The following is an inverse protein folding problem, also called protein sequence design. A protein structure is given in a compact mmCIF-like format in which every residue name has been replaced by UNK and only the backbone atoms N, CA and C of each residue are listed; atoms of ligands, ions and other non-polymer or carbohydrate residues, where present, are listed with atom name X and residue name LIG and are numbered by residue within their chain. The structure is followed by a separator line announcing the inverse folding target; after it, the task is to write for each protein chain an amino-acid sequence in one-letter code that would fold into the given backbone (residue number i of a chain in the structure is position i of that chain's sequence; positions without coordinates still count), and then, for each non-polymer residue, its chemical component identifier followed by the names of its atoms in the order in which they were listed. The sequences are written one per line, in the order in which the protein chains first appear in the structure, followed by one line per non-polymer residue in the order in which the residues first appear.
data_IF_576572461623
#
_entry.id   IF_576572461623
#
_cell.length_a   1.000
_cell.length_b   1.000
_cell.length_c   1.000
_cell.angle_alpha   90.00
_cell.angle_beta   90.00
_cell.angle_gamma   90.00
#
_symmetry.space_group_name_H-M   'P 1'
#
loop_
_entity.id
_entity.type
_entity.pdbx_description
1 polymer ?
#
# COMPACT_ATOMS: atom_id res chain seq x y z
N UNK A 1 -1.60 20.57 9.67
CA UNK A 1 -1.62 19.76 8.81
C UNK A 1 -2.77 19.91 7.69
N UNK A 2 -2.33 20.34 6.72
CA UNK A 2 -3.33 21.06 5.73
C UNK A 2 -4.57 19.99 5.34
N UNK A 3 -5.10 18.81 6.01
CA UNK A 3 -6.03 18.26 5.51
C UNK A 3 -6.92 18.52 4.16
N UNK A 4 -7.27 19.90 4.19
CA UNK A 4 -7.52 20.34 3.02
C UNK A 4 -7.25 20.10 1.36
N UNK A 5 -5.80 19.68 1.53
CA UNK A 5 -5.30 18.74 0.20
C UNK A 5 -5.27 17.57 0.06
N UNK A 6 -6.24 16.58 0.89
CA UNK A 6 -5.67 15.07 1.25
C UNK A 6 -7.37 15.38 0.47
N UNK A 7 -8.81 15.96 0.50
CA UNK A 7 -10.00 16.02 0.15
C UNK A 7 -10.52 17.27 -0.31
N UNK A 8 -9.58 18.16 -1.14
CA UNK A 8 -10.24 18.97 -1.43
C UNK A 8 -10.29 18.88 -3.20
N UNK A 9 -11.85 19.07 -2.83
CA UNK A 9 -12.41 19.77 -4.36
C UNK A 9 -12.76 20.81 -4.61
N UNK A 10 -12.09 21.63 -6.06
CA UNK A 10 -11.30 21.34 -6.46
C UNK A 10 -9.43 21.01 -6.32
N UNK A 11 -9.20 20.16 -7.01
CA UNK A 11 -7.40 20.35 -7.06
C UNK A 11 -7.12 21.33 -7.32
N UNK A 12 -5.77 21.51 -6.30
CA UNK A 12 -5.46 22.88 -5.83
C UNK A 12 -4.28 22.84 -6.81
N UNK A 13 -4.10 21.77 -8.16
CA UNK A 13 -3.48 22.23 -8.89
C UNK A 13 -3.89 21.11 -10.10
N UNK A 14 -3.56 21.05 -11.17
CA UNK A 14 -4.11 20.48 -12.63
C UNK A 14 -3.31 19.38 -12.85
N UNK A 15 -3.76 18.45 -12.89
CA UNK A 15 -3.45 16.84 -12.59
C UNK A 15 -3.27 16.52 -14.31
N UNK A 16 -2.20 15.84 -14.79
CA UNK A 16 -1.54 15.25 -15.93
C UNK A 16 -2.85 13.83 -16.16
N UNK A 17 -2.82 13.44 -17.76
CA UNK A 17 -3.67 12.26 -17.82
C UNK A 17 -2.99 11.08 -17.34
N UNK A 18 -1.41 10.83 -16.76
CA UNK A 18 -0.95 9.85 -15.90
C UNK A 18 -1.68 9.79 -15.12
N UNK A 19 -1.73 11.09 -14.07
CA UNK A 19 -2.12 10.91 -12.38
C UNK A 19 -3.28 11.12 -12.02
N UNK A 20 -4.12 11.28 -13.45
CA UNK A 20 -5.53 10.99 -13.36
C UNK A 20 -6.48 9.52 -13.90
N UNK A 21 -5.28 8.84 -14.65
CA UNK A 21 -5.56 7.52 -14.70
C UNK A 21 -5.44 6.17 -13.68
N UNK A 22 -4.35 6.75 -12.75
CA UNK A 22 -3.79 6.47 -11.14
C UNK A 22 -4.56 6.60 -10.29
N UNK A 23 -5.09 7.74 -9.86
CA UNK A 23 -6.20 8.22 -9.14
C UNK A 23 -7.49 7.69 -9.35
N UNK A 24 -8.17 7.67 -10.68
CA UNK A 24 -9.48 6.97 -11.07
C UNK A 24 -8.78 5.05 -10.88
N UNK A 25 -7.96 4.62 -11.58
CA UNK A 25 -7.93 3.28 -11.05
C UNK A 25 -7.86 3.07 -10.02
N UNK A 26 -7.01 3.36 -9.42
CA UNK A 26 -6.88 3.35 -7.71
C UNK A 26 -8.11 2.95 -7.05
N UNK A 27 -9.35 4.23 -6.95
CA UNK A 27 -10.13 4.50 -6.49
C UNK A 27 -10.97 3.48 -7.25
N UNK A 28 -11.54 3.00 -8.22
CA UNK A 28 -12.21 1.90 -8.67
C UNK A 28 -11.84 0.30 -8.49
N UNK A 29 -10.51 0.36 -8.70
CA UNK A 29 -10.21 -1.18 -8.00
C UNK A 29 -9.51 -1.18 -6.88
N UNK A 30 -8.46 -0.78 -6.23
CA UNK A 30 -8.40 -0.67 -4.94
C UNK A 30 -9.47 0.09 -3.71
N UNK A 31 -9.91 0.62 -3.74
CA UNK A 31 -10.56 1.43 -3.26
C UNK A 31 -12.06 0.56 -2.75
N UNK A 32 -12.78 0.38 -4.06
CA UNK A 32 -14.09 -0.19 -4.13
C UNK A 32 -13.68 -1.66 -4.13
N UNK A 33 -12.87 -2.27 -4.80
CA UNK A 33 -12.57 -3.54 -5.04
C UNK A 33 -12.22 -4.24 -3.39
N UNK A 34 -11.40 -3.83 -2.91
CA UNK A 34 -11.15 -3.65 -1.33
C UNK A 34 -12.03 -3.52 -0.85
N UNK A 35 -12.96 -2.44 -0.06
CA UNK A 35 -14.65 -2.68 0.15
C UNK A 35 -15.07 -3.11 0.03
N UNK A 36 -15.44 -4.13 -1.11
CA UNK A 36 -16.10 -5.27 -1.70
C UNK A 36 -15.47 -6.48 -0.43
N UNK A 37 -14.19 -6.47 -0.50
CA UNK A 37 -13.38 -7.43 0.11
C UNK A 37 -13.57 -7.42 1.56
N UNK A 38 -13.64 -6.47 2.13
CA UNK A 38 -13.65 -5.94 3.63
C UNK A 38 -15.45 -5.70 4.08
N UNK A 39 -16.17 -5.54 3.21
CA UNK A 39 -17.50 -5.09 3.64
C UNK A 39 -18.47 -6.61 3.45
N UNK A 40 -18.39 -7.03 1.97
CA UNK A 40 -19.07 -8.33 1.70
C UNK A 40 -18.69 -9.55 1.29
N UNK A 41 -17.75 -9.66 2.06
CA UNK A 41 -17.03 -11.21 1.80
C UNK A 41 -17.32 -11.98 0.89
N UNK A 42 -18.44 -12.62 1.49
CA UNK A 42 -19.30 -13.63 0.91
C UNK A 42 -19.37 -13.57 -0.45
N UNK A 43 -19.26 -12.39 -1.02
CA UNK A 43 -19.69 -12.38 -2.18
C UNK A 43 -18.73 -12.74 -2.75
N UNK A 44 -17.26 -12.10 -2.30
CA UNK A 44 -15.64 -12.74 -2.84
C UNK A 44 -15.81 -13.76 -3.07
N UNK A 45 -16.38 -14.98 -1.75
CA UNK A 45 -16.33 -16.55 -1.45
C UNK A 45 -17.20 -17.00 -2.39
N UNK A 46 -18.61 -16.41 -2.87
CA UNK A 46 -19.15 -17.02 -3.99
C UNK A 46 -18.81 -16.92 -5.43
N UNK A 47 -17.93 -15.49 -5.73
CA UNK A 47 -17.54 -15.24 -7.05
C UNK A 47 -16.11 -16.67 -7.35
N UNK A 48 -15.52 -16.06 -6.83
CA UNK A 48 -14.50 -17.53 -6.42
C UNK A 48 -14.42 -18.40 -6.63
N UNK A 49 -15.67 -19.60 -6.08
CA UNK A 49 -15.80 -20.49 -4.89
C UNK A 49 -14.93 -21.01 -3.89
N UNK A 50 -14.77 -20.03 -2.71
CA UNK A 50 -14.06 -19.61 -1.47
C UNK A 50 -15.06 -20.79 -0.48
N UNK A 51 -13.99 -21.45 0.44
CA UNK A 51 -14.63 -22.07 1.62
C UNK A 51 -13.90 -21.28 2.14
N UNK A 52 -15.14 -20.08 2.88
CA UNK A 52 -14.71 -19.42 4.21
C UNK A 52 -15.22 -20.06 5.15
N UNK A 53 -14.43 -20.64 6.35
CA UNK A 53 -14.47 -21.54 7.03
C UNK A 53 -13.44 -20.96 8.45
N UNK A 54 -14.36 -21.04 10.04
CA UNK A 54 -13.57 -20.05 10.51
C UNK A 54 -13.26 -18.92 10.31
N UNK A 55 -11.81 -18.32 10.63
CA UNK A 55 -11.09 -16.63 10.72
C UNK A 55 -10.88 -16.49 9.11
N UNK A 56 -11.20 -17.26 8.18
CA UNK A 56 -10.96 -17.28 6.98
C UNK A 56 -11.81 -15.92 6.47
N UNK A 57 -13.58 -15.61 6.79
CA UNK A 57 -14.18 -14.36 6.41
C UNK A 57 -12.82 -13.05 7.40
N UNK A 58 -13.02 -13.24 8.46
CA UNK A 58 -12.01 -12.03 8.64
C UNK A 58 -10.40 -11.49 8.52
N UNK A 59 -9.55 -12.27 7.75
CA UNK A 59 -8.71 -12.19 7.09
C UNK A 59 -9.11 -11.76 5.50
N UNK A 60 -10.45 -12.56 5.00
CA UNK A 60 -10.30 -11.62 3.56
C UNK A 60 -10.76 -10.41 4.05
N UNK A 61 -11.11 -9.54 4.82
CA UNK A 61 -11.49 -8.57 5.76
C UNK A 61 -10.55 -7.97 6.08
N UNK A 62 -9.07 -8.41 6.38
CA UNK A 62 -7.72 -7.65 6.62
C UNK A 62 -7.73 -7.57 5.66
N UNK A 63 -7.30 -8.38 4.55
CA UNK A 63 -6.52 -8.40 2.76
C UNK A 63 -7.53 -6.75 2.05
N UNK A 64 -8.76 -6.94 2.23
CA UNK A 64 -9.54 -5.85 1.96
C UNK A 64 -9.37 -4.19 2.21
N UNK A 65 -9.22 -4.51 3.91
CA UNK A 65 -8.64 -3.22 4.40
C UNK A 65 -7.03 -2.55 4.20
N UNK A 66 -6.10 -3.85 3.96
CA UNK A 66 -4.99 -3.12 2.97
C UNK A 66 -4.82 -2.76 1.92
N UNK A 67 -6.44 -3.07 0.81
CA UNK A 67 -6.10 -3.00 -0.17
C UNK A 67 -6.99 -1.66 -0.75
N UNK A 68 -7.43 -1.10 0.49
CA UNK A 68 -8.20 0.23 0.39
C UNK A 68 -7.20 1.26 0.66
N UNK A 69 -6.14 0.94 1.62
CA UNK A 69 -5.41 1.84 1.92
C UNK A 69 -3.97 1.84 1.39
N UNK A 70 -3.70 0.54 0.53
CA UNK A 70 -2.83 0.91 -0.78
C UNK A 70 -3.54 1.68 -1.62
N UNK A 71 -4.60 1.69 -2.48
CA UNK A 71 -5.32 2.12 -3.54
C UNK A 71 -5.18 4.02 -2.55
N UNK A 72 -5.88 4.19 -1.61
CA UNK A 72 -5.96 5.63 -0.91
C UNK A 72 -4.46 6.12 -1.27
N UNK A 73 -3.08 5.64 -1.12
CA UNK A 73 -1.76 5.74 -0.89
C UNK A 73 -1.50 6.24 -2.48
N UNK A 74 -1.93 5.37 -3.34
CA UNK A 74 -1.59 5.56 -4.55
C UNK A 74 -2.14 6.96 -5.63
N UNK A 75 -3.35 6.89 -4.58
CA UNK A 75 -4.79 8.27 -4.93
C UNK A 75 -3.46 9.67 -4.07
N UNK A 76 -2.97 9.65 -2.90
CA UNK A 76 -2.26 10.67 -2.50
C UNK A 76 -1.36 10.84 -3.22
N UNK A 77 -0.76 9.75 -3.58
CA UNK A 77 0.80 10.23 -4.37
C UNK A 77 0.16 10.41 -5.85
N UNK A 78 -0.11 10.45 -6.76
CA UNK A 78 -0.65 10.51 -7.94
C UNK A 78 -1.00 12.56 -7.86
N UNK A 79 -1.10 12.95 -6.64
CA UNK A 79 -2.01 14.03 -5.81
C UNK A 79 -0.71 14.76 -5.43
N UNK A 80 0.29 13.96 -5.35
CA UNK A 80 1.38 15.21 -4.25
C UNK A 80 2.53 15.15 -5.30
N UNK A 81 2.78 16.63 -5.03
CA UNK A 81 4.14 16.92 -6.27
C UNK A 81 5.12 16.55 -5.16
N UNK A 82 6.29 16.04 -4.92
CA UNK A 82 6.97 15.87 -3.72
C UNK A 82 8.67 16.00 -4.69
N UNK A 83 9.90 16.82 -3.87
CA UNK A 83 10.90 16.84 -4.71
C UNK A 83 11.05 15.45 -5.40
N UNK A 84 11.38 16.34 -7.00
CA UNK A 84 11.93 15.35 -7.86
C UNK A 84 11.04 15.14 -9.04
N UNK A 85 11.42 14.17 -9.74
CA UNK A 85 10.16 13.72 -10.67
C UNK A 85 8.67 13.69 -10.14
N UNK A 86 8.36 14.51 -10.94
CA UNK A 86 6.27 14.24 -11.12
C UNK A 86 5.97 12.97 -11.15
N UNK A 87 6.51 12.12 -11.66
CA UNK A 87 5.84 10.71 -11.63
C UNK A 87 6.70 9.30 -11.17
N UNK A 88 8.10 10.14 -10.39
CA UNK A 88 9.24 9.07 -10.03
C UNK A 88 8.15 7.69 -8.95
N UNK A 89 7.07 8.08 -8.07
CA UNK A 89 6.32 7.18 -7.17
C UNK A 89 5.24 6.82 -7.86
N UNK A 90 4.66 7.51 -9.64
CA UNK A 90 3.86 6.52 -9.76
C UNK A 90 4.72 5.40 -10.94
N UNK A 91 5.71 6.00 -11.73
CA UNK A 91 6.20 4.63 -12.33
C UNK A 91 6.87 3.64 -11.40
N UNK A 92 7.06 3.87 -9.99
CA UNK A 92 7.98 3.01 -9.21
C UNK A 92 6.72 2.05 -8.87
N UNK A 93 5.43 2.35 -8.68
CA UNK A 93 4.55 1.37 -8.62
C UNK A 93 3.98 0.66 -9.99
N UNK A 94 4.65 1.01 -10.79
CA UNK A 94 4.43 0.01 -12.24
C UNK A 94 5.42 -1.47 -12.08
N UNK A 95 6.56 -1.03 -11.51
CA UNK A 95 7.38 -2.70 -10.98
C UNK A 95 6.54 -2.81 -10.04
N UNK A 96 6.23 -2.80 -9.11
CA UNK A 96 5.35 -3.50 -7.67
C UNK A 96 4.40 -4.15 -8.59
N UNK A 97 3.39 -3.02 -9.28
CA UNK A 97 2.36 -4.00 -9.82
C UNK A 97 2.84 -5.23 -11.22
N UNK A 98 3.53 -5.14 -11.46
CA UNK A 98 3.67 -5.96 -12.94
C UNK A 98 4.82 -6.83 -12.53
N UNK A 99 5.66 -6.73 -10.97
CA UNK A 99 6.57 -7.54 -11.29
C UNK A 99 6.42 -8.37 -9.83
N UNK A 100 6.29 -7.46 -8.58
CA UNK A 100 6.05 -8.06 -7.42
C UNK A 100 4.85 -8.24 -6.94
N UNK A 101 4.30 -7.76 -7.17
CA UNK A 101 2.85 -8.35 -7.00
C UNK A 101 2.67 -9.69 -8.14
N UNK A 102 3.18 -9.61 -9.18
CA UNK A 102 2.55 -11.10 -10.21
C UNK A 102 3.35 -12.21 -9.34
N UNK A 103 4.96 -11.94 -8.88
CA UNK A 103 5.46 -13.21 -8.35
C UNK A 103 4.88 -13.69 -7.37
N UNK A 104 4.61 -12.47 -6.41
CA UNK A 104 4.16 -12.84 -5.06
C UNK A 104 2.70 -14.37 -5.32
N UNK A 105 1.76 -13.34 -5.93
CA UNK A 105 0.91 -13.96 -6.45
C UNK A 105 1.11 -15.59 -7.11
N UNK A 106 2.16 -15.69 -7.68
CA UNK A 106 2.30 -16.67 -8.57
C UNK A 106 2.91 -17.84 -7.15
N UNK A 107 3.99 -17.31 -6.52
CA UNK A 107 4.47 -18.35 -5.23
C UNK A 107 3.14 -18.60 -4.32
N UNK A 108 2.47 -17.60 -4.10
CA UNK A 108 1.36 -17.97 -3.24
C UNK A 108 0.60 -19.53 -3.86
N UNK A 109 -0.16 -19.27 -5.11
CA UNK A 109 -0.97 -20.35 -5.94
C UNK A 109 0.05 -21.52 -6.00
N UNK A 110 1.26 -21.59 -6.31
CA UNK A 110 2.34 -22.72 -6.40
C UNK A 110 2.02 -23.53 -4.82
N UNK A 111 2.30 -22.75 -3.91
CA UNK A 111 2.53 -23.27 -2.52
C UNK A 111 0.64 -23.78 -2.26
N UNK A 112 -0.22 -24.00 -2.88
CA UNK A 112 -1.48 -23.82 -2.58
C UNK A 112 -1.91 -23.00 -1.90
N UNK A 113 -1.48 -21.94 -1.49
CA UNK A 113 -2.52 -21.21 -0.04
C UNK A 113 -3.65 -20.27 -0.83
N UNK A 114 -3.38 -19.91 -2.71
CA UNK A 114 -4.05 -18.80 -2.97
C UNK A 114 -4.80 -19.76 -3.89
N UNK A 115 -6.45 -19.62 -4.53
CA UNK A 115 -6.74 -20.17 -5.61
C UNK A 115 -6.22 -19.69 -7.08
N UNK A 116 -6.14 -19.69 -7.80
CA UNK A 116 -5.74 -19.50 -9.14
C UNK A 116 -6.82 -18.31 -9.59
N UNK A 117 -8.03 -18.77 -9.61
CA UNK A 117 -8.91 -17.58 -9.84
C UNK A 117 -8.68 -16.42 -9.32
N UNK A 118 -8.26 -16.23 -8.17
CA UNK A 118 -8.66 -15.06 -7.21
C UNK A 118 -7.04 -14.27 -7.39
N UNK A 119 -6.22 -15.09 -7.64
CA UNK A 119 -4.71 -14.26 -8.06
C UNK A 119 -5.30 -13.60 -9.39
N UNK A 120 -5.65 -14.42 -10.32
CA UNK A 120 -5.47 -13.86 -11.51
C UNK A 120 -6.76 -12.32 -11.58
N UNK A 121 -7.72 -12.45 -10.78
CA UNK A 121 -8.55 -11.14 -10.49
C UNK A 121 -7.39 -9.94 -10.24
N UNK A 122 -6.47 -10.09 -9.49
CA UNK A 122 -5.50 -9.02 -8.62
C UNK A 122 -4.47 -8.78 -10.11
N UNK A 123 -4.22 -9.90 -10.71
CA UNK A 123 -3.04 -9.97 -11.25
C UNK A 123 -3.31 -9.28 -12.79
N UNK A 124 -4.28 -9.46 -13.14
CA UNK A 124 -4.65 -9.31 -14.80
C UNK A 124 -4.74 -7.39 -14.81
N UNK A 125 -6.08 -7.03 -13.91
CA UNK A 125 -5.76 -5.83 -13.94
C UNK A 125 -4.48 -4.94 -13.37
N UNK A 126 -3.39 -4.98 -12.87
CA UNK A 126 -2.72 -4.92 -11.95
C UNK A 126 -1.51 -4.42 -13.46
N UNK A 127 -1.21 -5.80 -13.97
CA UNK A 127 -0.70 -5.94 -15.25
C UNK A 127 -1.07 -4.84 -16.27
N UNK A 128 -2.66 -4.56 -16.87
CA UNK A 128 -3.06 -3.81 -17.52
C UNK A 128 -2.79 -2.29 -17.17
N UNK A 129 -2.99 -2.24 -15.64
CA UNK A 129 -2.74 -0.40 -15.17
C UNK A 129 -1.46 -0.32 -15.67
N UNK A 130 -0.58 -1.04 -15.20
CA UNK A 130 0.74 -0.63 -15.03
C UNK A 130 1.46 -0.60 -16.54
N UNK A 131 1.06 -1.30 -17.62
CA UNK A 131 1.48 -0.90 -18.81
C UNK A 131 0.11 0.38 -19.56
N UNK A 132 -0.92 0.49 -19.10
CA UNK A 132 -1.42 1.71 -19.36
C UNK A 132 -0.98 2.97 -18.92
N UNK A 133 -0.03 3.04 -17.26
CA UNK A 133 0.59 4.21 -16.77
C UNK A 133 1.49 3.96 -17.68
N UNK A 134 2.52 3.32 -17.83
CA UNK A 134 3.84 3.94 -19.43
C UNK A 134 3.32 4.03 -20.48
N UNK A 135 2.08 3.67 -20.72
CA UNK A 135 1.77 4.13 -22.30
C UNK A 135 1.18 5.63 -22.59
N UNK A 136 0.28 6.11 -21.19
CA UNK A 136 -0.10 7.40 -20.82
C UNK A 136 1.00 8.40 -20.66
N UNK A 137 2.16 7.87 -19.58
CA UNK A 137 3.27 8.31 -19.29
C UNK A 137 3.88 8.69 -20.32
N UNK A 138 4.05 7.72 -21.56
CA UNK A 138 5.34 8.13 -22.24
C UNK A 138 4.81 8.96 -23.63
N UNK A 139 3.51 9.15 -23.95
CA UNK A 139 2.72 10.20 -24.14
C UNK A 139 2.75 11.61 -23.87
N UNK A 140 2.85 11.47 -22.47
CA UNK A 140 3.08 13.00 -21.91
C UNK A 140 4.48 13.58 -21.52
N UNK A 141 5.16 12.43 -22.06
CA UNK A 141 6.62 12.53 -21.79
C UNK A 141 7.75 12.99 -22.90
N UNK A 142 8.24 14.50 -22.85
CA UNK A 142 9.07 14.52 -24.10
C UNK A 142 9.89 13.16 -23.93
N UNK A 143 11.02 13.16 -25.44
CA UNK A 143 11.90 11.72 -24.76
C UNK A 143 11.95 10.41 -23.94
N UNK A 144 10.31 9.87 -23.52
CA UNK A 144 10.31 9.00 -23.17
C UNK A 144 11.04 7.86 -23.54
N UNK A 145 11.68 7.10 -22.96
CA UNK A 145 12.57 5.74 -23.29
C UNK A 145 12.88 4.93 -21.77
N UNK A 146 13.19 3.97 -22.31
CA UNK A 146 13.52 2.65 -21.36
C UNK A 146 14.18 3.31 -20.34
N UNK A 147 15.21 4.09 -20.63
CA UNK A 147 16.35 4.35 -20.40
C UNK A 147 15.88 5.50 -19.26
N UNK A 148 15.05 6.26 -19.71
CA UNK A 148 13.86 7.97 -18.73
C UNK A 148 13.20 6.96 -17.76
N UNK A 149 12.52 5.88 -18.44
CA UNK A 149 11.98 5.22 -17.32
C UNK A 149 12.47 4.28 -15.99
N UNK A 150 13.52 4.11 -16.31
CA UNK A 150 14.79 3.31 -15.14
C UNK A 150 15.45 4.11 -14.30
N UNK A 151 15.80 5.99 -14.92
CA UNK A 151 16.24 6.84 -14.00
C UNK A 151 14.96 7.30 -13.44
N UNK A 152 13.83 7.33 -13.35
CA UNK A 152 12.53 8.08 -12.45
C UNK A 152 12.83 6.83 -11.45
N UNK A 153 12.53 5.73 -11.90
CA UNK A 153 12.40 4.58 -10.81
C UNK A 153 12.79 4.65 -9.61
N UNK A 154 14.20 4.46 -10.27
CA UNK A 154 15.88 4.58 -9.48
C UNK A 154 16.51 5.83 -8.56
N UNK A 155 15.46 6.40 -9.02
CA UNK A 155 15.50 8.44 -8.41
C UNK A 155 15.01 8.38 -6.92
N UNK A 156 13.82 8.04 -6.62
CA UNK A 156 13.73 7.96 -5.43
C UNK A 156 14.57 6.74 -4.49
N UNK A 157 15.35 5.77 -5.58
CA UNK A 157 16.50 4.69 -4.29
C UNK A 157 17.35 5.94 -4.12
N UNK A 158 18.18 6.68 -5.45
CA UNK A 158 19.33 7.30 -5.24
C UNK A 158 18.90 8.56 -4.49
N UNK A 159 17.92 9.02 -4.28
CA UNK A 159 17.90 10.36 -3.56
C UNK A 159 17.87 10.24 -1.43
N UNK A 160 17.53 8.96 -1.52
CA UNK A 160 18.11 8.04 -0.05
C UNK A 160 19.50 9.03 0.62
N UNK A 161 20.36 8.66 -0.39
CA UNK A 161 21.78 8.77 -0.04
C UNK A 161 22.01 10.33 0.05
N UNK A 162 21.18 11.82 -0.56
CA UNK A 162 20.98 12.85 -0.37
C UNK A 162 19.98 13.59 0.86
N UNK A 163 18.94 12.32 1.25
CA UNK A 163 17.96 12.22 2.58
C UNK A 163 18.59 12.36 4.11
N UNK A 164 20.09 11.35 3.79
CA UNK A 164 20.61 10.79 5.01
C UNK A 164 21.35 12.38 6.12
N UNK A 165 20.74 13.43 5.36
CA UNK A 165 21.40 14.51 6.09
C UNK A 165 20.34 15.09 7.00
N UNK A 166 18.71 14.85 6.89
CA UNK A 166 18.17 15.13 7.61
C UNK A 166 17.46 13.66 8.73
N UNK A 167 17.54 13.82 10.20
CA UNK A 167 17.16 12.36 11.13
C UNK A 167 16.16 12.18 11.01
N UNK A 168 15.05 13.14 10.52
CA UNK A 168 13.27 13.02 10.32
C UNK A 168 12.88 12.06 9.07
N UNK A 169 14.10 12.11 8.04
CA UNK A 169 13.55 11.26 6.73
C UNK A 169 14.43 10.04 6.82
N UNK A 170 15.29 10.03 7.50
CA UNK A 170 16.01 8.58 7.82
C UNK A 170 15.20 8.11 8.27
N UNK A 171 14.22 8.55 9.68
CA UNK A 171 13.21 7.40 10.90
C UNK A 171 12.64 7.31 9.94
N UNK A 172 11.48 7.75 8.97
CA UNK A 172 10.45 7.19 7.95
C UNK A 172 10.72 6.06 7.34
N UNK A 173 12.07 5.72 6.68
CA UNK A 173 12.78 5.61 5.35
C UNK A 173 12.36 4.10 7.03
N UNK A 174 13.92 3.79 7.66
CA UNK A 174 13.75 3.02 8.26
C UNK A 174 12.92 2.10 9.32
N UNK A 175 11.81 2.81 9.98
CA UNK A 175 10.66 2.24 9.36
C UNK A 175 9.69 1.61 8.18
N UNK A 176 9.90 2.05 7.43
CA UNK A 176 9.59 1.56 5.59
C UNK A 176 10.53 -0.10 5.69
N UNK A 177 11.43 -0.02 5.88
CA UNK A 177 12.53 -1.23 5.50
C UNK A 177 12.08 -2.09 6.47
N UNK A 178 11.95 -2.00 8.09
CA UNK A 178 11.28 -2.50 8.78
C UNK A 178 10.52 -3.33 8.30
N UNK A 179 9.09 -2.78 8.23
CA UNK A 179 7.93 -2.86 7.93
C UNK A 179 7.75 -4.06 6.47
N UNK A 180 8.30 -3.59 5.28
CA UNK A 180 8.75 -4.26 4.54
C UNK A 180 9.36 -5.33 4.54
N UNK A 181 10.47 -5.92 4.95
CA UNK A 181 10.86 -7.12 5.30
C UNK A 181 10.31 -7.85 6.36
N UNK A 182 9.96 -7.45 7.51
CA UNK A 182 8.72 -8.53 9.08
C UNK A 182 8.21 -8.89 7.84
N UNK A 183 6.73 -8.25 6.98
CA UNK A 183 5.73 -8.58 6.99
C UNK A 183 6.00 -9.30 5.16
N UNK A 184 7.36 -9.23 4.41
CA UNK A 184 7.51 -10.21 3.38
C UNK A 184 7.82 -11.31 3.88
N UNK A 185 8.45 -11.47 5.25
CA UNK A 185 8.92 -12.70 5.85
C UNK A 185 8.11 -13.91 6.21
N UNK A 186 6.76 -12.88 6.59
CA UNK A 186 5.66 -13.72 7.19
C UNK A 186 4.34 -13.98 5.51
N UNK A 187 5.24 -13.47 4.44
CA UNK A 187 4.33 -14.04 2.89
C UNK A 187 4.97 -15.18 2.59
N UNK A 188 6.32 -14.69 2.62
CA UNK A 188 7.24 -16.16 2.41
C UNK A 188 7.19 -17.65 3.65
N UNK A 189 7.27 -17.24 4.95
CA UNK A 189 7.14 -18.29 5.63
C UNK A 189 5.68 -17.64 6.96
N UNK A 190 4.21 -18.07 5.88
CA UNK A 190 3.22 -17.65 6.70
C UNK A 190 2.79 -18.93 8.01
N UNK A 191 3.50 -19.87 8.07
CA UNK A 191 3.78 -20.64 9.43
C UNK A 191 4.36 -19.93 10.60
N UNK A 192 5.19 -18.84 10.00
CA UNK A 192 5.80 -18.12 11.20
C UNK A 192 4.61 -17.22 11.97
N UNK A 193 3.93 -16.91 11.09
CA UNK A 193 2.21 -16.36 11.65
C UNK A 193 1.68 -16.97 12.80
N UNK A 194 1.61 -17.90 12.09
CA UNK A 194 0.34 -18.74 13.20
C UNK A 194 1.51 -18.99 14.64
N UNK A 195 3.21 -19.47 14.53
CA UNK A 195 3.95 -19.20 15.69
C UNK A 195 3.86 -18.24 16.33
N UNK A 196 4.11 -17.21 15.93
CA UNK A 196 4.50 -15.54 16.88
C UNK A 196 2.86 -15.34 17.33
N UNK A 197 2.00 -15.41 16.44
CA UNK A 197 0.89 -14.73 16.93
C UNK A 197 -0.34 -15.55 17.53
N UNK A 198 0.38 -17.08 18.15
CA UNK A 198 -0.72 -17.96 18.50
C UNK A 198 -1.96 -18.62 18.42
N UNK A 199 -2.31 -18.37 16.14
CA UNK A 199 -3.13 -18.20 15.71
C UNK A 199 -3.46 -19.64 16.08
N UNK A 200 -4.80 -20.01 15.42
CA UNK A 200 -6.11 -21.47 15.63
C UNK A 200 -5.17 -22.34 14.15
N UNK A 201 -5.35 -23.50 13.88
CA UNK A 201 -5.25 -23.83 12.92
C UNK A 201 -5.85 -23.28 11.72
N UNK A 202 -5.04 -23.04 10.62
CA UNK A 202 -5.66 -22.90 9.53
C UNK A 202 -6.47 -23.31 9.13
N UNK A 203 -7.26 -23.19 8.02
CA UNK A 203 -8.36 -24.08 7.18
C UNK A 203 -8.54 -23.66 5.51
N UNK A 204 -9.02 -24.65 4.83
CA UNK A 204 -8.90 -23.83 3.54
C UNK A 204 -8.20 -22.64 3.06
N UNK A 205 -8.34 -21.37 2.87
CA UNK A 205 -7.45 -20.76 2.11
C UNK A 205 -6.70 -20.16 3.50
N UNK A 206 -7.30 -19.69 4.49
CA UNK A 206 -7.52 -18.33 5.40
C UNK A 206 -5.76 -18.05 5.51
N UNK A 207 -4.83 -18.61 5.66
CA UNK A 207 -3.31 -19.05 5.64
C UNK A 207 -2.70 -18.18 4.71
N UNK A 208 -3.53 -17.93 3.14
CA UNK A 208 -2.87 -17.23 2.26
C UNK A 208 -3.77 -16.35 1.91
N UNK A 209 -5.00 -15.76 2.67
CA UNK A 209 -5.87 -14.81 3.09
C UNK A 209 -4.96 -13.73 3.97
N UNK A 210 -4.64 -14.35 4.74
CA UNK A 210 -3.61 -13.39 5.56
C UNK A 210 -1.73 -13.66 4.93
N UNK A 211 -1.46 -14.34 4.68
CA UNK A 211 -0.36 -13.90 3.92
C UNK A 211 -0.46 -13.05 2.60
N UNK A 212 -1.33 -13.13 1.88
CA UNK A 212 -1.72 -11.75 1.13
C UNK A 212 -2.14 -10.39 1.77
N UNK A 213 -2.69 -10.21 2.83
CA UNK A 213 -2.91 -9.21 3.35
C UNK A 213 -1.40 -8.64 4.07
N UNK A 214 -0.40 -9.51 4.42
CA UNK A 214 0.87 -9.03 4.97
C UNK A 214 1.83 -8.62 3.69
N UNK A 215 1.24 -9.06 2.34
CA UNK A 215 1.91 -8.85 1.05
C UNK A 215 1.44 -7.32 0.60
N UNK A 216 0.29 -7.18 1.14
CA UNK A 216 -0.19 -5.39 1.00
C UNK A 216 0.65 -4.97 1.81
N UNK A 217 0.82 -5.05 3.15
CA UNK A 217 0.99 -4.49 4.26
C UNK A 217 2.49 -4.59 3.42
N UNK A 218 3.61 -5.18 3.40
CA UNK A 218 4.88 -4.94 2.93
C UNK A 218 4.93 -3.88 2.19
N UNK A 219 4.03 -4.15 0.76
CA UNK A 219 3.95 -3.24 -0.56
C UNK A 219 4.01 -1.60 0.59
N UNK A 220 3.61 -1.25 1.83
CA UNK A 220 3.03 -0.41 2.40
C UNK A 220 4.21 0.50 2.64
N UNK A 221 5.02 -0.39 3.35
CA UNK A 221 6.72 -0.72 3.69
C UNK A 221 7.23 0.13 2.61
N UNK A 222 7.36 -0.51 1.53
CA UNK A 222 7.94 0.26 0.14
C UNK A 222 7.80 1.48 -0.15
N UNK A 223 6.24 1.73 -0.11
CA UNK A 223 5.75 3.20 -0.09
C UNK A 223 6.19 4.29 0.67
N UNK A 224 6.34 3.79 1.92
CA UNK A 224 7.09 4.88 2.90
C UNK A 224 8.94 4.88 3.01
N UNK A 225 9.40 4.07 2.29
CA UNK A 225 10.57 4.61 1.68
C UNK A 225 10.31 5.13 0.84
N UNK A 226 9.48 5.09 0.07
CA UNK A 226 9.23 5.98 -1.44
C UNK A 226 9.02 7.94 -0.89
N UNK A 227 8.20 7.48 -0.27
CA UNK A 227 7.63 8.66 0.22
C UNK A 227 8.79 9.55 1.55
N UNK A 228 9.43 8.82 1.79
CA UNK A 228 10.54 9.44 2.85
C UNK A 228 11.83 10.00 2.03
N UNK A 229 12.00 9.14 1.01
CA UNK A 229 13.27 9.67 -0.51
C UNK A 229 12.85 10.71 -0.98
N UNK A 230 11.99 10.96 -1.35
CA UNK A 230 11.32 12.08 -2.09
C UNK A 230 10.62 13.71 -1.15
N UNK A 231 10.47 13.38 0.13
CA UNK A 231 9.97 14.07 1.22
C UNK A 231 8.65 14.33 1.16
N UNK A 232 7.56 13.40 0.92
CA UNK A 232 6.76 13.40 0.73
C UNK A 232 5.69 13.88 2.21
N UNK A 233 5.31 14.38 2.66
CA UNK A 233 5.03 14.22 4.10
C UNK A 233 3.50 14.66 3.95
N UNK A 234 2.95 14.84 2.68
CA UNK A 234 1.40 14.38 2.62
C UNK A 234 1.04 12.57 2.41
N UNK A 235 2.01 12.05 1.93
CA UNK A 235 2.11 10.15 2.04
C UNK A 235 1.92 10.12 3.35
N UNK A 236 2.98 10.64 4.10
CA UNK A 236 3.22 10.12 5.65
C UNK A 236 1.74 10.36 6.64
N UNK A 237 1.26 11.73 5.99
CA UNK A 237 0.13 12.38 7.37
C UNK A 237 -0.97 11.41 6.62
N UNK A 238 -0.85 10.90 5.30
CA UNK A 238 -2.27 10.02 5.08
C UNK A 238 -2.21 8.56 5.50
N UNK A 239 -0.81 7.95 5.56
CA UNK A 239 -0.58 6.65 6.25
C UNK A 239 -0.86 6.94 8.49
N UNK A 240 -0.20 7.90 8.83
CA UNK A 240 -1.21 8.29 10.10
C UNK A 240 -3.02 8.18 10.01
N UNK A 241 -3.31 8.82 9.31
CA UNK A 241 -4.78 8.96 9.18
C UNK A 241 -5.17 7.59 8.87
N UNK A 242 -4.69 7.14 7.77
CA UNK A 242 -5.36 5.56 7.61
C UNK A 242 -5.30 4.82 8.95
N UNK A 243 -4.36 4.44 9.22
CA UNK A 243 -4.00 3.54 10.53
C UNK A 243 -5.27 3.47 11.67
N UNK A 244 -5.40 5.01 11.83
CA UNK A 244 -5.69 5.50 13.15
C UNK A 244 -7.22 5.61 12.63
N UNK A 245 -7.47 6.01 11.53
CA UNK A 245 -9.10 6.12 11.18
C UNK A 245 -10.05 4.39 10.78
N UNK A 246 -9.17 3.91 10.27
CA UNK A 246 -9.11 3.09 9.52
C UNK A 246 -9.20 1.49 10.18
N UNK A 247 -8.39 1.72 10.63
CA UNK A 247 -7.14 0.49 11.00
C UNK A 247 -7.73 0.14 12.26
N UNK A 248 -7.42 0.93 13.31
CA UNK A 248 -7.63 1.00 14.56
C UNK A 248 -9.45 0.63 14.69
N UNK A 249 -10.15 1.35 14.16
CA UNK A 249 -12.01 1.07 14.15
C UNK A 249 -12.08 -0.30 13.41
N UNK A 250 -11.34 -0.60 12.97
CA UNK A 250 -11.52 -1.93 12.04
C UNK A 250 -11.39 -3.43 12.58
N UNK A 251 -10.31 -3.21 13.01
CA UNK A 251 -9.78 -4.26 14.03
C UNK A 251 -10.35 -4.30 15.17
N UNK A 252 -11.14 -3.47 16.00
CA UNK A 252 -12.01 -3.45 16.71
C UNK A 252 -13.34 -4.27 16.72
N UNK A 253 -13.73 -4.30 15.59
CA UNK A 253 -14.97 -4.55 14.76
C UNK A 253 -14.39 -6.27 14.76
N UNK A 254 -13.31 -6.34 14.14
CA UNK A 254 -13.12 -8.05 13.80
C UNK A 254 -13.02 -8.34 15.12
N UNK A 255 -12.53 -7.87 15.75
CA UNK A 255 -12.60 -8.65 17.43
C UNK A 255 -13.40 -9.06 18.00
N UNK A 256 -15.00 -8.05 18.03
CA UNK A 256 -16.06 -7.96 18.77
C UNK A 256 -16.78 -8.79 17.98
N UNK A 257 -16.66 -9.00 16.57
CA UNK A 257 -17.64 -10.05 16.23
C UNK A 257 -16.50 -11.75 15.92
N UNK A 258 -15.49 -11.86 16.55
CA UNK A 258 -14.88 -13.01 16.40
C UNK A 258 -14.44 -13.23 15.39
N UNK A 259 -14.11 -12.26 14.42
CA UNK A 259 -13.80 -12.80 12.67
C UNK A 259 -11.61 -13.00 12.97
N UNK A 260 -11.43 -12.51 14.04
CA UNK A 260 -10.20 -12.82 14.23
C UNK A 260 -9.58 -12.84 15.90
N UNK A 261 -8.71 -13.32 15.64
CA UNK A 261 -7.77 -14.13 16.43
C UNK A 261 -7.19 -12.76 17.69
N UNK A 262 -7.78 -12.65 19.30
CA UNK A 262 -7.25 -12.12 20.12
C UNK A 262 -5.67 -11.88 20.20
N UNK A 263 -5.15 -12.58 19.55
CA UNK A 263 -3.50 -12.18 19.84
C UNK A 263 -2.99 -11.55 18.59
N UNK A 264 -3.66 -11.51 17.59
CA UNK A 264 -3.27 -11.04 16.14
C UNK A 264 -3.99 -9.68 16.11
N UNK A 265 -5.01 -9.67 16.76
CA UNK A 265 -5.75 -8.20 17.33
C UNK A 265 -4.82 -7.29 17.73
N UNK A 266 -3.92 -7.82 18.83
CA UNK A 266 -3.18 -7.38 19.95
C UNK A 266 -2.01 -6.58 18.95
N UNK A 267 -1.04 -7.33 18.59
CA UNK A 267 -0.39 -7.39 17.10
C UNK A 267 -0.39 -6.85 16.43
N UNK A 268 -1.37 -6.72 15.79
CA UNK A 268 -1.65 -5.53 14.43
C UNK A 268 -2.00 -4.08 15.01
N UNK A 269 -2.84 -4.33 16.48
CA UNK A 269 -3.42 -2.46 16.83
C UNK A 269 -2.16 -2.26 17.67
N UNK A 270 -1.15 -2.94 18.23
CA UNK A 270 -0.01 -2.47 18.84
C UNK A 270 1.00 -1.76 18.07
N UNK A 271 1.43 -2.15 16.68
CA UNK A 271 1.78 -1.72 16.00
C UNK A 271 1.53 -0.76 15.21
N UNK A 272 0.33 -0.60 14.84
CA UNK A 272 -0.67 0.57 14.12
C UNK A 272 -0.47 1.77 15.09
N UNK A 273 -0.46 2.02 16.71
CA UNK A 273 -0.48 2.50 16.95
C UNK A 273 1.23 2.98 17.63
N UNK A 274 2.47 2.11 17.44
CA UNK A 274 3.38 2.47 17.51
C UNK A 274 4.03 3.00 16.51
N UNK A 275 3.62 2.93 15.18
CA UNK A 275 4.19 3.52 14.10
C UNK A 275 3.35 4.68 13.97
N UNK A 276 2.45 4.75 14.23
CA UNK A 276 1.47 6.35 13.94
C UNK A 276 2.14 7.45 14.86
N UNK A 277 2.42 6.68 16.33
CA UNK A 277 2.73 7.79 17.01
C UNK A 277 4.40 7.74 16.84
N UNK A 278 5.50 7.24 16.35
CA UNK A 278 6.24 7.61 15.64
C UNK A 278 6.48 8.67 14.61
N UNK A 279 5.20 8.48 13.63
CA UNK A 279 4.77 8.97 12.59
C UNK A 279 4.72 10.64 12.79
N UNK A 280 4.01 10.48 14.04
CA UNK A 280 2.96 11.96 14.39
C UNK A 280 4.17 12.64 14.87
N UNK A 281 5.18 12.22 15.86
CA UNK A 281 6.03 12.28 16.59
C UNK A 281 6.74 13.15 14.78
N UNK A 282 7.15 12.70 14.05
CA UNK A 282 8.07 13.36 12.78
C UNK A 282 7.43 14.25 12.53
N UNK A 283 6.41 14.23 12.07
CA UNK A 283 4.96 15.39 11.26
C UNK A 283 5.28 16.00 12.55
N UNK A 284 4.88 16.51 13.72
CA UNK A 284 4.95 17.62 14.30
C UNK A 284 6.13 18.04 14.57
N UNK A 285 7.63 17.62 14.26
CA UNK A 285 8.34 18.46 14.68
C UNK A 285 8.86 19.03 12.86
N UNK A 286 8.38 18.21 12.20
CA UNK A 286 8.95 18.92 10.48
C UNK A 286 8.25 19.89 10.53
N UNK A 287 9.55 21.44 10.49
CA UNK A 287 9.10 22.57 9.80
C UNK A 287 8.29 22.47 9.22
N UNK A 288 7.31 23.81 8.96
CA UNK A 288 6.50 23.84 7.36
C UNK A 288 7.42 24.06 6.20
N UNK A 289 7.31 23.10 5.87
CA UNK A 289 8.14 23.22 4.20
C UNK A 289 8.07 24.55 3.55
N UNK A 290 8.33 25.82 3.59
CA UNK A 290 8.06 27.64 2.61
C UNK A 290 8.91 26.64 1.19
N UNK A 291 7.78 26.18 -0.03
CA UNK A 291 8.54 25.91 -0.90
C UNK A 291 8.32 26.53 -1.35
N UNK A 292 10.17 27.61 -1.91
CA UNK A 292 10.15 28.63 -2.83
C UNK A 292 9.91 28.63 -3.99
N UNK A 293 8.46 29.56 -4.49
CA UNK A 293 7.80 30.08 -5.61
C UNK A 293 9.15 30.57 -6.05
N UNK A 294 9.85 29.68 -7.01
CA UNK A 294 10.58 29.99 -8.38
C UNK A 294 9.95 29.66 -8.92
N UNK A 295 8.95 30.34 -9.41
CA UNK A 295 8.31 30.16 -11.54
C UNK A 295 9.46 30.95 -12.02
N UNK A 296 10.33 30.61 -12.86
CA UNK A 296 10.60 31.05 -13.99
C UNK A 296 9.62 29.88 -15.21
#
# INVERSE_FOLDING_TARGET
MDFKYIFSVPLTKQMTRTEKFVQRSCLMFYCLGGATFLLSPQIVGIVFTLDLVGHSDGYLRLLGLAVIEIGFIFIISARSYCRGSRYATILTSVVDRLVWANFISLMLVEKGLLPFRLSLFWMVPNSIFALAIVVIWSQETKDASVSKFLQEVTLDIKRFEMAKTEGLVATVFVLGVVQFCFWSLLVIRPDFAAIIFQLDKFSGFSQGFLASYFFVRSAHGLHYMIAASNGNLRVVSAFVCSRILLNVPTFFCLLIFDQIEKNLFIALLSLELLISTILLTIIMRAKPFKADYKIE
#
